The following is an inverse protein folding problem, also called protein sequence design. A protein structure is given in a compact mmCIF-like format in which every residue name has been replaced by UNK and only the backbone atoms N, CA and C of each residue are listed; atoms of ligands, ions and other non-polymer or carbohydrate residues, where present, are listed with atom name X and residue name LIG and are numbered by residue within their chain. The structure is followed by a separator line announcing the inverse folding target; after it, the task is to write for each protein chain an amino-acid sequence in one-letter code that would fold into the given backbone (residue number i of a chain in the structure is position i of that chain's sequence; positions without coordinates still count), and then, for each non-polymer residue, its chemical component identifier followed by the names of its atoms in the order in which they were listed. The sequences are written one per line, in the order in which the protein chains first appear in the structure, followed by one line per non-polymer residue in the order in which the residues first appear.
data_IF_141614888911
#
_entry.id   IF_141614888911
#
_cell.length_a   1.000
_cell.length_b   1.000
_cell.length_c   1.000
_cell.angle_alpha   90.00
_cell.angle_beta   90.00
_cell.angle_gamma   90.00
#
_symmetry.space_group_name_H-M   'P 1'
#
loop_
_entity.id
_entity.type
_entity.pdbx_description
1 polymer ?
#
# COMPACT_ATOMS: atom_id res chain seq x y z
N UNK A 1 -10.76 0.40 -32.45
CA UNK A 1 -9.51 0.17 -32.46
C UNK A 1 -8.61 0.82 -31.39
N UNK A 2 -7.96 -0.04 -30.54
CA UNK A 2 -7.38 0.41 -29.14
C UNK A 2 -5.87 1.25 -29.74
N UNK A 3 -5.79 2.23 -29.02
CA UNK A 3 -4.73 2.93 -29.51
C UNK A 3 -3.61 2.51 -28.90
N UNK A 4 -1.86 2.39 -29.53
CA UNK A 4 -0.94 1.92 -29.26
C UNK A 4 -0.54 1.73 -27.74
N UNK A 5 -0.75 3.15 -27.10
CA UNK A 5 -0.81 2.56 -25.97
C UNK A 5 -1.93 1.95 -24.85
N UNK A 6 -2.95 2.01 -25.38
CA UNK A 6 -4.04 1.15 -24.66
C UNK A 6 -3.49 -0.38 -24.91
N UNK A 7 -2.75 -0.40 -25.93
CA UNK A 7 -2.36 -2.03 -26.27
C UNK A 7 -1.23 -2.40 -25.17
N UNK A 8 -0.41 -1.06 -24.76
CA UNK A 8 0.57 -1.49 -23.83
C UNK A 8 0.43 -1.77 -22.41
N UNK A 9 -0.64 -0.89 -22.27
CA UNK A 9 -1.11 -0.83 -20.51
C UNK A 9 -1.21 -2.18 -20.18
N UNK A 10 -2.45 -2.48 -21.47
CA UNK A 10 -3.51 -3.99 -21.51
C UNK A 10 -1.85 -5.57 -21.34
N UNK A 11 -1.34 -4.81 -22.03
CA UNK A 11 -0.14 -6.49 -21.73
C UNK A 11 0.49 -6.16 -20.41
N UNK A 12 1.18 -4.97 -19.90
CA UNK A 12 1.40 -4.72 -18.67
C UNK A 12 1.00 -5.34 -17.64
N UNK A 13 -0.34 -4.77 -17.82
CA UNK A 13 -1.58 -5.12 -16.97
C UNK A 13 -1.91 -6.64 -16.64
N UNK A 14 -1.95 -7.62 -18.13
CA UNK A 14 -2.03 -8.91 -18.08
C UNK A 14 -1.01 -9.27 -17.52
N UNK A 15 0.51 -9.15 -17.45
CA UNK A 15 1.47 -9.25 -17.01
C UNK A 15 1.65 -9.58 -15.19
N UNK A 16 0.89 -8.31 -14.89
CA UNK A 16 0.70 -7.73 -13.33
C UNK A 16 -0.22 -8.53 -12.57
N UNK A 17 -1.49 -8.95 -13.44
CA UNK A 17 -2.55 -10.02 -12.86
C UNK A 17 -1.93 -11.74 -12.77
N UNK A 18 -1.41 -12.11 -13.93
CA UNK A 18 -0.60 -13.28 -13.96
C UNK A 18 0.25 -13.27 -13.18
N UNK A 19 1.41 -12.46 -13.05
CA UNK A 19 2.45 -12.87 -11.29
C UNK A 19 1.95 -12.72 -10.28
N UNK A 20 0.53 -11.87 -9.92
CA UNK A 20 -0.21 -11.94 -8.41
C UNK A 20 -1.16 -13.54 -8.44
N UNK A 21 -1.68 -13.59 -9.35
CA UNK A 21 -2.12 -15.19 -9.37
C UNK A 21 -1.01 -16.04 -9.06
N UNK A 22 -0.07 -16.12 -9.41
CA UNK A 22 1.57 -17.24 -9.64
C UNK A 22 1.87 -16.76 -7.87
N UNK A 23 2.02 -15.71 -7.28
CA UNK A 23 2.25 -15.28 -6.12
C UNK A 23 1.73 -15.97 -5.34
N UNK A 24 0.50 -15.67 -5.25
CA UNK A 24 -0.76 -16.11 -4.49
C UNK A 24 -0.81 -17.73 -4.42
N UNK A 25 -0.76 -18.73 -5.29
CA UNK A 25 -1.00 -19.85 -5.60
C UNK A 25 0.43 -20.57 -4.56
N UNK A 26 1.78 -20.54 -5.32
CA UNK A 26 2.38 -20.94 -5.02
C UNK A 26 4.11 -19.95 -4.36
N UNK A 27 3.84 -18.59 -4.50
CA UNK A 27 4.99 -17.80 -3.60
C UNK A 27 5.32 -17.28 -4.70
N UNK A 28 6.47 -16.26 -4.68
CA UNK A 28 6.84 -15.34 -5.68
C UNK A 28 8.21 -16.53 -5.58
N UNK A 29 9.22 -16.86 -5.03
CA UNK A 29 10.24 -17.89 -5.35
C UNK A 29 9.91 -18.96 -6.41
N UNK A 30 8.76 -19.49 -5.97
CA UNK A 30 8.66 -20.64 -6.89
C UNK A 30 8.15 -20.35 -8.51
N UNK A 31 8.07 -19.07 -8.39
CA UNK A 31 7.50 -18.26 -9.76
C UNK A 31 8.60 -17.78 -10.47
N UNK A 32 8.81 -18.46 -12.36
CA UNK A 32 9.77 -17.89 -12.88
C UNK A 32 9.09 -16.92 -13.84
N UNK A 33 9.59 -15.89 -14.68
CA UNK A 33 9.25 -15.37 -15.64
C UNK A 33 8.86 -15.70 -17.20
N UNK A 34 8.98 -17.16 -17.41
CA UNK A 34 8.53 -17.98 -18.47
C UNK A 34 6.92 -18.54 -17.88
N UNK A 35 6.71 -18.64 -16.40
CA UNK A 35 5.61 -19.07 -15.63
C UNK A 35 4.53 -17.49 -15.72
N UNK A 36 5.31 -16.18 -15.32
CA UNK A 36 4.58 -15.26 -15.74
C UNK A 36 4.03 -15.10 -17.08
N UNK A 37 4.87 -15.56 -17.94
CA UNK A 37 4.73 -15.19 -19.40
C UNK A 37 3.60 -15.54 -20.12
N UNK A 38 3.88 -17.12 -19.72
CA UNK A 38 2.95 -18.14 -20.25
C UNK A 38 1.84 -18.00 -19.78
N UNK A 39 1.29 -17.60 -18.65
CA UNK A 39 -0.16 -17.47 -18.31
C UNK A 39 -0.71 -15.64 -18.56
N UNK A 40 0.35 -15.03 -19.12
CA UNK A 40 -0.35 -13.85 -19.36
C UNK A 40 -0.46 -13.91 -20.69
N UNK A 41 -0.22 -14.95 -21.22
CA UNK A 41 0.01 -15.42 -22.84
C UNK A 41 0.42 -14.31 -23.61
N UNK A 42 1.56 -13.77 -23.50
CA UNK A 42 2.89 -13.01 -23.90
C UNK A 42 3.97 -13.53 -24.01
N UNK A 43 4.74 -12.76 -25.36
CA UNK A 43 6.22 -14.39 -25.38
C UNK A 43 7.23 -13.13 -24.43
N UNK A 44 7.49 -14.32 -23.79
CA UNK A 44 9.24 -13.84 -22.75
C UNK A 44 9.81 -12.25 -22.99
N UNK A 45 10.32 -11.59 -24.80
CA UNK A 45 10.57 -10.62 -24.46
C UNK A 45 9.89 -9.56 -24.56
N UNK A 46 8.47 -9.95 -24.17
CA UNK A 46 7.64 -8.87 -23.97
C UNK A 46 7.38 -8.55 -22.72
N UNK A 47 8.12 -9.48 -22.26
CA UNK A 47 8.38 -9.15 -20.36
C UNK A 47 9.00 -7.90 -20.07
N UNK A 48 10.49 -7.91 -20.79
CA UNK A 48 11.54 -7.12 -20.81
C UNK A 48 11.13 -5.50 -21.33
N UNK A 49 10.42 -5.44 -21.72
CA UNK A 49 9.72 -4.09 -22.02
C UNK A 49 8.86 -3.66 -21.15
N UNK A 50 8.71 -4.11 -20.21
CA UNK A 50 7.48 -3.39 -19.02
C UNK A 50 8.22 -3.38 -17.81
N UNK A 51 9.15 -4.94 -17.61
CA UNK A 51 9.50 -5.44 -16.48
C UNK A 51 10.98 -5.63 -16.81
N UNK A 52 12.28 -5.06 -15.78
CA UNK A 52 13.69 -5.21 -15.93
C UNK A 52 13.41 -6.97 -15.39
N UNK A 53 12.92 -7.08 -14.25
CA UNK A 53 13.12 -8.67 -13.30
C UNK A 53 12.05 -8.82 -12.90
N UNK A 54 11.57 -10.03 -12.49
CA UNK A 54 10.55 -10.24 -10.92
C UNK A 54 10.98 -9.44 -10.26
N UNK A 55 11.69 -9.57 -9.60
CA UNK A 55 11.72 -7.85 -8.41
C UNK A 55 10.61 -6.64 -9.13
N UNK A 56 10.91 -6.27 -9.89
CA UNK A 56 10.04 -5.04 -10.85
C UNK A 56 9.01 -5.45 -10.39
N UNK A 57 8.26 -6.50 -11.14
CA UNK A 57 6.95 -6.89 -11.02
C UNK A 57 6.22 -6.84 -9.33
N UNK A 58 7.02 -7.99 -8.68
CA UNK A 58 7.01 -7.54 -7.30
C UNK A 58 6.52 -6.40 -6.44
N UNK A 59 7.70 -5.03 -6.63
CA UNK A 59 7.40 -4.15 -6.78
C UNK A 59 6.35 -3.07 -7.15
N UNK A 60 5.48 -3.27 -8.13
CA UNK A 60 5.01 -3.12 -9.12
C UNK A 60 3.22 -3.70 -8.33
N UNK A 61 3.41 -4.42 -8.21
CA UNK A 61 2.07 -5.41 -7.53
C UNK A 61 2.05 -4.88 -5.99
N UNK A 62 3.06 -4.55 -5.17
CA UNK A 62 3.34 -4.40 -4.20
C UNK A 62 2.23 -2.35 -3.74
N UNK A 63 2.81 -2.48 -4.85
CA UNK A 63 2.69 -0.29 -4.96
C UNK A 63 0.62 -0.47 -5.02
N UNK A 64 0.47 -1.69 -6.15
CA UNK A 64 -0.94 -1.42 -6.80
C UNK A 64 -1.89 -1.75 -5.51
N UNK A 65 -1.58 -2.55 -4.56
CA UNK A 65 -1.92 -3.47 -3.65
C UNK A 65 -1.95 -2.44 -2.38
N UNK A 66 -1.03 -1.82 -2.51
CA UNK A 66 -0.96 -1.19 -1.18
C UNK A 66 -1.85 0.33 -1.62
N UNK A 67 -1.83 1.23 -2.43
CA UNK A 67 -2.88 1.56 -3.26
C UNK A 67 -3.89 1.63 -3.04
N UNK A 68 -4.61 0.58 -3.06
CA UNK A 68 -6.28 -0.12 -3.11
C UNK A 68 -6.56 -0.18 -1.49
N UNK A 69 -5.78 -0.78 -0.96
CA UNK A 69 -5.88 -0.84 0.80
C UNK A 69 -5.92 0.31 0.97
N UNK A 70 -5.20 1.54 0.34
CA UNK A 70 -5.15 2.71 1.18
C UNK A 70 -6.31 3.51 0.55
N UNK A 71 -6.89 3.39 -0.15
CA UNK A 71 -8.21 4.04 -0.94
C UNK A 71 -9.34 3.66 -0.27
N UNK A 72 -8.97 2.09 -0.06
CA UNK A 72 -10.37 1.79 0.35
C UNK A 72 -10.50 1.70 2.17
N UNK A 73 -9.51 2.26 2.57
CA UNK A 73 -9.57 2.68 4.25
C UNK A 73 -9.83 3.88 3.96
N UNK A 74 -9.79 4.66 2.99
CA UNK A 74 -9.63 6.10 3.15
C UNK A 74 -11.07 6.23 3.05
N UNK A 75 -12.14 5.78 1.76
CA UNK A 75 -13.33 6.21 1.62
C UNK A 75 -13.97 5.48 2.61
N UNK A 76 -13.75 4.44 3.47
CA UNK A 76 -14.33 3.51 4.43
C UNK A 76 -14.15 5.28 5.70
N UNK A 77 -13.20 5.27 5.90
CA UNK A 77 -13.23 6.33 7.11
C UNK A 77 -13.96 8.00 6.61
N UNK A 78 -14.28 8.80 5.63
CA UNK A 78 -14.98 9.52 4.76
C UNK A 78 -15.81 9.31 5.23
N UNK A 79 -16.41 8.80 5.63
CA UNK A 79 -18.07 8.12 6.08
C UNK A 79 -18.26 7.92 7.39
N UNK A 80 -16.87 7.79 8.57
CA UNK A 80 -17.40 8.24 9.37
C UNK A 80 -17.25 9.28 10.42
N UNK A 81 -18.04 10.30 9.76
CA UNK A 81 -18.77 11.82 10.30
C UNK A 81 -17.94 12.01 11.67
N UNK A 82 -18.57 10.92 12.79
CA UNK A 82 -17.80 11.09 14.52
C UNK A 82 -16.16 11.56 14.29
N UNK A 83 -15.19 11.27 13.75
CA UNK A 83 -14.01 11.27 13.56
C UNK A 83 -14.16 12.88 13.33
N UNK A 84 -13.22 13.64 14.60
CA UNK A 84 -12.89 15.48 13.95
C UNK A 84 -11.62 15.18 13.64
N UNK A 85 -10.88 14.61 14.86
CA UNK A 85 -9.21 14.59 14.62
C UNK A 85 -8.59 14.02 13.79
N UNK A 86 -7.14 14.53 12.90
CA UNK A 86 -6.47 13.89 12.33
C UNK A 86 -6.05 12.93 13.05
N UNK A 87 -5.46 12.58 14.31
CA UNK A 87 -4.86 11.36 14.50
C UNK A 87 -5.78 10.46 14.76
N UNK A 88 -6.88 10.14 14.65
CA UNK A 88 -8.45 9.44 15.15
C UNK A 88 -8.64 9.11 13.99
N UNK A 89 -8.82 10.00 12.78
CA UNK A 89 -8.62 9.31 11.48
C UNK A 89 -7.48 8.71 10.39
N UNK A 90 -6.61 8.80 11.29
CA UNK A 90 -5.49 7.66 10.94
C UNK A 90 -5.50 6.66 11.16
N UNK A 91 -5.47 6.59 12.91
CA UNK A 91 -6.03 4.98 13.38
C UNK A 91 -6.67 4.76 12.64
N UNK A 92 -8.51 4.74 12.35
CA UNK A 92 -9.13 4.06 11.55
C UNK A 92 -8.80 3.60 10.09
N UNK A 93 -7.63 4.63 9.21
CA UNK A 93 -7.29 4.53 8.42
C UNK A 93 -6.26 2.99 8.40
N UNK A 94 -5.50 3.47 9.40
CA UNK A 94 -4.07 2.01 9.83
C UNK A 94 -5.41 0.69 10.24
N UNK A 95 -6.19 1.07 10.93
CA UNK A 95 -7.19 -0.16 11.72
C UNK A 95 -7.78 -1.22 10.28
N UNK A 96 -8.49 -0.15 9.11
CA UNK A 96 -9.24 -1.02 8.32
C UNK A 96 -8.53 -1.40 7.56
N UNK A 97 -7.13 -1.16 7.47
CA UNK A 97 -6.00 -1.90 6.56
C UNK A 97 -5.38 -2.95 7.47
N UNK A 98 -5.56 -3.14 8.38
CA UNK A 98 -5.42 -4.49 9.43
C UNK A 98 -6.20 -5.21 9.45
N UNK A 99 -7.20 -5.01 9.48
CA UNK A 99 -8.45 -5.69 9.23
C UNK A 99 -8.67 -6.33 7.62
N UNK A 100 -8.83 -5.35 6.86
CA UNK A 100 -7.98 -6.19 5.54
C UNK A 100 -7.38 -7.27 5.44
N UNK A 101 -6.20 -7.18 5.73
CA UNK A 101 -4.76 -7.54 5.80
C UNK A 101 -5.00 -9.33 6.63
N UNK A 102 -5.75 -9.02 7.41
CA UNK A 102 -6.28 -10.23 8.51
C UNK A 102 -6.96 -11.09 8.11
N UNK A 103 -7.98 -10.41 7.08
CA UNK A 103 -8.94 -11.64 6.38
C UNK A 103 -8.40 -12.10 4.97
N UNK A 104 -7.58 -11.31 4.33
CA UNK A 104 -6.81 -11.99 3.81
C UNK A 104 -5.36 -11.70 3.63
N UNK A 105 -4.92 -13.64 4.59
CA UNK A 105 -3.48 -13.65 4.79
C UNK A 105 -2.38 -13.35 3.22
N UNK A 106 -2.80 -14.05 2.16
CA UNK A 106 -2.27 -14.08 0.89
C UNK A 106 -2.14 -12.78 0.31
N UNK A 107 -2.74 -11.79 0.56
CA UNK A 107 -2.34 -10.14 0.03
C UNK A 107 -1.24 -9.66 1.69
N UNK A 108 -1.89 -9.93 2.76
CA UNK A 108 -0.53 -9.91 3.36
C UNK A 108 1.14 -10.40 3.02
N UNK A 109 0.85 -11.83 2.56
CA UNK A 109 2.30 -12.44 2.29
C UNK A 109 3.04 -12.02 0.72
N UNK A 110 2.00 -11.35 -0.17
CA UNK A 110 2.86 -10.30 -1.18
C UNK A 110 3.39 -9.28 -0.57
N UNK A 111 2.45 -8.27 0.10
CA UNK A 111 2.98 -7.04 0.61
C UNK A 111 4.40 -7.39 1.59
N UNK A 112 4.20 -8.56 2.12
CA UNK A 112 5.41 -9.09 3.29
C UNK A 112 5.79 -7.76 4.24
N UNK A 113 6.60 -7.30 4.27
CA UNK A 113 6.66 -5.74 5.38
C UNK A 113 6.44 -4.62 4.62
N UNK A 114 6.56 -4.53 2.98
CA UNK A 114 6.92 -3.82 2.29
C UNK A 114 5.63 -2.96 1.67
N UNK A 115 5.07 -1.98 2.75
CA UNK A 115 3.59 -1.46 1.86
C UNK A 115 4.41 -0.18 1.56
N UNK A 116 4.43 -0.36 0.17
CA UNK A 116 4.54 1.13 -0.50
C UNK A 116 3.65 2.61 -0.56
N UNK A 117 4.29 2.77 0.29
CA UNK A 117 3.48 4.76 0.55
C UNK A 117 4.03 5.24 -0.73
N UNK A 118 3.16 5.97 -1.46
CA UNK A 118 3.27 6.85 -3.03
C UNK A 118 4.33 7.90 -2.29
N UNK A 119 5.34 7.43 -2.99
CA UNK A 119 6.94 8.56 -2.52
C UNK A 119 6.06 10.01 -3.44
N UNK A 120 6.38 11.29 -2.60
CA UNK A 120 6.11 13.06 -3.22
C UNK A 120 6.14 12.92 -4.67
N UNK A 121 7.75 12.14 -4.67
CA UNK A 121 8.11 12.15 -6.32
C UNK A 121 7.01 11.37 -7.15
N UNK A 122 6.41 10.07 -6.61
CA UNK A 122 5.78 9.23 -7.59
C UNK A 122 4.22 10.01 -8.06
N UNK A 123 3.97 10.54 -6.53
CA UNK A 123 2.45 10.91 -6.87
C UNK A 123 2.85 11.89 -8.03
N UNK A 124 3.82 12.81 -8.14
CA UNK A 124 3.85 13.61 -9.16
C UNK A 124 4.07 12.99 -10.65
N UNK A 125 4.25 12.04 -10.83
CA UNK A 125 4.56 10.98 -11.95
C UNK A 125 3.60 10.35 -12.29
N UNK A 126 2.57 10.06 -11.55
CA UNK A 126 1.75 8.61 -11.70
C UNK A 126 0.00 9.40 -11.89
N UNK A 127 -0.59 9.72 -13.04
CA UNK A 127 -2.05 10.29 -13.51
C UNK A 127 -3.07 9.30 -12.79
N UNK A 128 -3.11 8.10 -12.52
CA UNK A 128 -3.58 7.43 -11.99
C UNK A 128 -4.41 7.48 -10.39
N UNK A 129 -2.93 7.62 -9.73
CA UNK A 129 -2.82 7.73 -8.07
C UNK A 129 -2.78 9.06 -8.14
N UNK A 130 -2.67 10.03 -8.88
CA UNK A 130 -2.88 11.53 -8.29
C UNK A 130 -4.01 11.72 -7.32
N UNK A 131 -5.51 11.49 -7.90
CA UNK A 131 -6.52 12.72 -6.88
C UNK A 131 -6.72 12.23 -5.76
N UNK A 132 -6.55 10.53 -5.33
CA UNK A 132 -6.91 10.73 -3.77
C UNK A 132 -5.45 10.99 -3.35
N UNK A 133 -4.24 10.88 -4.23
CA UNK A 133 -3.13 11.23 -3.01
C UNK A 133 -2.91 12.30 -2.79
N UNK A 134 -3.18 13.42 -3.46
CA UNK A 134 -3.55 14.59 -3.34
C UNK A 134 -4.44 15.56 -2.85
N UNK A 135 -5.59 14.20 -2.21
CA UNK A 135 -6.41 14.34 -1.47
C UNK A 135 -6.36 14.22 0.13
N UNK A 136 -5.41 12.57 0.45
CA UNK A 136 -4.17 12.83 1.39
C UNK A 136 -3.60 13.45 1.89
N UNK A 137 -2.51 14.19 0.93
CA UNK A 137 -1.54 15.24 1.60
C UNK A 137 -2.40 16.40 1.62
N UNK A 138 -3.35 17.03 1.09
CA UNK A 138 -3.94 17.77 1.52
C UNK A 138 -5.11 18.13 2.62
N UNK A 139 -5.22 17.10 2.92
CA UNK A 139 -5.94 16.38 4.45
C UNK A 139 -4.98 16.51 5.60
N UNK A 140 -3.75 16.04 5.15
CA UNK A 140 -2.58 16.15 6.25
C UNK A 140 -1.98 17.17 6.29
N UNK A 141 -1.50 18.00 5.46
CA UNK A 141 -0.98 19.09 4.92
C UNK A 141 -1.86 20.42 6.09
N UNK A 142 -3.04 20.25 6.19
CA UNK A 142 -3.98 21.22 6.19
C UNK A 142 -4.71 21.01 7.87
N UNK A 143 -4.11 19.77 8.45
CA UNK A 143 -4.65 19.30 9.64
C UNK A 143 -3.80 20.58 10.79
N UNK A 144 -4.79 20.44 11.85
CA UNK A 144 -4.13 21.42 12.64
C UNK A 144 -2.90 21.18 13.68
N UNK A 145 -2.69 19.44 13.44
CA UNK A 145 -1.98 18.87 14.48
C UNK A 145 -0.72 18.77 13.42
N UNK A 146 -0.58 18.83 12.76
CA UNK A 146 0.80 19.03 11.06
C UNK A 146 0.84 20.37 11.12
N UNK A 147 0.56 21.37 12.13
CA UNK A 147 0.98 23.06 11.92
C UNK A 147 2.27 23.29 12.15
N UNK A 148 3.37 24.10 11.42
CA UNK A 148 4.22 24.29 12.04
C UNK A 148 5.56 23.88 11.63
N UNK A 149 4.88 22.48 10.84
CA UNK A 149 6.01 21.46 10.20
C UNK A 149 5.90 21.30 8.41
N UNK A 150 7.44 20.98 8.15
CA UNK A 150 7.29 20.93 6.64
C UNK A 150 6.48 20.00 5.99
N UNK A 151 6.17 19.94 5.03
CA UNK A 151 6.01 18.39 3.92
C UNK A 151 6.98 17.42 4.05
N UNK A 152 8.26 17.55 3.97
CA UNK A 152 9.30 16.60 3.86
C UNK A 152 9.12 16.03 5.31
N UNK A 153 9.33 16.84 6.74
CA UNK A 153 8.88 16.05 7.88
C UNK A 153 7.65 15.48 7.96
N UNK A 154 6.76 15.88 7.79
CA UNK A 154 5.01 15.03 7.87
C UNK A 154 5.23 13.64 6.65
N UNK A 155 5.73 13.91 5.69
CA UNK A 155 5.78 12.69 4.82
C UNK A 155 6.36 11.54 5.23
N UNK A 156 7.60 12.22 6.08
CA UNK A 156 8.98 10.97 6.72
C UNK A 156 8.12 10.56 8.15
N UNK A 157 7.32 11.35 8.91
CA UNK A 157 6.31 10.71 10.18
C UNK A 157 5.45 9.48 9.90
N UNK A 158 4.85 10.32 8.67
CA UNK A 158 4.16 8.97 8.44
C UNK A 158 4.23 7.50 7.58
N UNK A 159 5.34 7.91 6.92
CA UNK A 159 6.31 6.65 6.16
C UNK A 159 6.65 5.80 7.34
N UNK A 160 7.50 6.39 8.54
CA UNK A 160 7.65 5.45 9.69
C UNK A 160 6.61 4.93 10.12
N UNK A 161 5.33 5.54 10.80
CA UNK A 161 4.77 5.29 11.47
C UNK A 161 3.78 4.01 10.43
N UNK A 162 3.77 4.27 9.14
CA UNK A 162 2.99 3.23 8.71
C UNK A 162 4.05 2.16 8.05
N UNK A 163 5.54 2.29 7.95
CA UNK A 163 6.22 1.34 8.23
C UNK A 163 6.22 0.41 9.33
N UNK A 164 6.34 1.01 10.38
CA UNK A 164 5.89 0.44 11.80
C UNK A 164 4.97 -0.11 11.86
N UNK A 165 3.54 0.21 11.81
CA UNK A 165 2.13 -0.43 11.44
C UNK A 165 2.07 -1.91 10.32
N UNK A 166 2.69 -1.63 10.04
CA UNK A 166 2.67 -2.90 8.44
C UNK A 166 3.74 -3.82 9.19
N UNK A 167 4.91 -3.66 9.56
CA UNK A 167 6.02 -4.67 9.98
C UNK A 167 4.82 -5.78 11.40
N UNK A 168 4.19 -4.56 12.71
CA UNK A 168 3.65 -5.33 13.42
C UNK A 168 2.52 -6.08 13.19
N UNK A 169 1.87 -5.92 12.46
CA UNK A 169 0.56 -6.31 11.59
C UNK A 169 1.08 -7.79 10.53
N UNK A 170 2.46 -7.14 9.85
CA UNK A 170 2.90 -8.70 9.58
C UNK A 170 3.35 -9.85 10.36
N UNK A 171 4.03 -9.48 11.35
CA UNK A 171 4.86 -10.55 12.62
C UNK A 171 3.60 -11.06 13.28
N UNK A 172 2.52 -9.57 13.63
CA UNK A 172 1.18 -10.25 14.87
C UNK A 172 0.49 -11.05 14.27
N UNK A 173 -0.15 -11.19 12.93
CA UNK A 173 -1.03 -11.75 11.98
C UNK A 173 -0.47 -13.37 11.23
N UNK A 174 0.95 -13.18 11.10
CA UNK A 174 1.60 -14.27 10.42
C UNK A 174 2.29 -15.11 11.00
N UNK A 175 3.09 -14.75 12.40
CA UNK A 175 3.54 -15.35 13.52
C UNK A 175 3.31 -15.15 14.81
N UNK A 176 2.12 -14.55 15.20
CA UNK A 176 1.67 -14.79 16.21
C UNK A 176 2.66 -13.70 17.20
N UNK A 177 3.05 -12.63 16.51
CA UNK A 177 4.76 -11.99 17.97
C UNK A 177 5.15 -10.43 17.65
N UNK A 178 5.03 -9.84 18.64
CA UNK A 178 5.02 -10.41 20.01
C UNK A 178 4.15 -10.87 20.67
N UNK A 179 2.57 -10.26 19.90
CA UNK A 179 1.09 -11.11 20.43
C UNK A 179 0.51 -11.04 19.52
N UNK A 180 -0.65 -11.58 19.49
CA UNK A 180 -1.78 -11.61 18.14
C UNK A 180 -2.14 -9.73 17.86
N UNK A 181 -2.41 -9.76 16.96
CA UNK A 181 -3.30 -8.43 16.18
C UNK A 181 -3.93 -7.64 16.92
N UNK A 182 -4.74 -8.38 17.50
CA UNK A 182 -5.83 -7.53 18.89
C UNK A 182 -5.29 -7.27 19.93
N UNK A 183 -4.29 -7.92 20.36
CA UNK A 183 -3.29 -6.90 21.85
C UNK A 183 -2.63 -6.36 21.59
N UNK A 184 -1.78 -5.92 20.27
CA UNK A 184 -1.26 -4.76 19.24
C UNK A 184 -1.77 -3.73 18.66
N UNK A 185 -2.86 -3.70 18.73
CA UNK A 185 -3.66 -2.50 18.07
C UNK A 185 -3.85 -1.39 19.08
N UNK A 186 -4.34 -1.58 20.52
CA UNK A 186 -4.17 -0.47 21.38
C UNK A 186 -3.02 -0.29 21.42
N UNK A 187 -1.56 -0.79 21.91
CA UNK A 187 -0.54 -0.30 21.93
C UNK A 187 0.12 0.73 20.27
N UNK A 188 -0.25 -0.16 19.14
CA UNK A 188 -0.01 0.48 17.79
C UNK A 188 -0.74 2.17 17.53
N UNK A 189 -1.99 2.23 18.24
CA UNK A 189 -2.97 3.23 18.47
C UNK A 189 -2.60 3.88 18.77
N UNK A 190 -2.09 4.27 20.39
CA UNK A 190 -1.55 4.96 21.49
C UNK A 190 -0.65 5.51 20.84
N UNK A 191 0.69 4.63 19.98
CA UNK A 191 1.82 5.31 19.59
C UNK A 191 1.49 6.20 18.06
N UNK A 192 0.04 5.70 17.30
CA UNK A 192 0.00 6.63 15.98
C UNK A 192 -0.14 7.66 16.58
N UNK A 193 -1.16 8.31 17.42
CA UNK A 193 -1.89 9.19 18.07
C UNK A 193 -1.02 10.40 18.69
N UNK A 194 -0.12 9.68 19.38
CA UNK A 194 1.30 9.93 20.40
C UNK A 194 2.07 11.22 19.41
N UNK A 195 2.24 10.18 18.20
CA UNK A 195 2.80 10.66 17.25
C UNK A 195 2.31 11.80 16.30
N UNK A 196 1.50 11.99 16.41
CA UNK A 196 0.50 12.85 15.47
C UNK A 196 -0.39 13.95 16.17
N UNK A 197 0.08 13.82 17.44
CA UNK A 197 -0.16 15.16 18.14
C UNK A 197 0.73 16.70 18.04
N UNK A 198 -0.61 17.54 18.18
CA UNK A 198 0.47 19.00 18.00
C UNK A 198 1.40 18.75 18.76
N UNK A 199 2.78 19.52 18.68
CA UNK A 199 3.89 20.13 19.73
C UNK A 199 2.89 21.41 19.96
N UNK A 200 3.03 20.84 21.67
CA UNK A 200 2.96 21.96 22.33
C UNK A 200 4.23 23.18 22.50
#
# INVERSE_FOLDING_TARGET
MGTVEGKKQEKRRALLEAAYDLFLERGAAKTSVEDITSRAKVAKGTFYLYFQDKGAVMQALQGRVSYQLLSDACEAVEKQTELENFPDKMVAVIDHIIEALRKDTLVLKVLERNFIWPGLDQIEASREAEPLMRKLLNVVLTSPEMAGRTEREIYQRITALGSMCMSVCYSSVLEGKPDDIEAMKPVLYDIVRRSLKAEK
#
